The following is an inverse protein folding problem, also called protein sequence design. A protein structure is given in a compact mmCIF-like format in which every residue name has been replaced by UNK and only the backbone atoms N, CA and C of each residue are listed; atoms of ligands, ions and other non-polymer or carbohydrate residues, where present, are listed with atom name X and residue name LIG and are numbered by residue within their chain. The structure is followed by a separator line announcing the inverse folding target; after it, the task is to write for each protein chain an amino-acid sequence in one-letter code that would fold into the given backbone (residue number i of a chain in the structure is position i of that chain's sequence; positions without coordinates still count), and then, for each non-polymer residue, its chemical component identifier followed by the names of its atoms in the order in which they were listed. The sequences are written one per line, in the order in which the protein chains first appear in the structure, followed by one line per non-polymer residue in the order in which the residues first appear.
data_IF_810240886375
#
_entry.id   IF_810240886375
#
_cell.length_a   1.000
_cell.length_b   1.000
_cell.length_c   1.000
_cell.angle_alpha   90.00
_cell.angle_beta   90.00
_cell.angle_gamma   90.00
#
_symmetry.space_group_name_H-M   'P 1'
#
loop_
_entity.id
_entity.type
_entity.pdbx_description
1 polymer ?
#
# COMPACT_ATOMS: atom_id res chain seq x y z
N UNK A 1 2.52 5.16 -13.24
CA UNK A 1 2.13 5.79 -14.40
C UNK A 1 1.06 5.11 -15.51
N UNK A 2 0.97 3.45 -15.89
CA UNK A 2 0.52 2.69 -16.27
C UNK A 2 -1.24 2.62 -15.44
N UNK A 3 -1.31 2.80 -14.11
CA UNK A 3 -2.19 2.57 -13.47
C UNK A 3 -3.47 3.65 -13.75
N UNK A 4 -2.99 5.20 -14.26
CA UNK A 4 -3.86 5.98 -14.66
C UNK A 4 -5.14 5.51 -15.38
N UNK A 5 -5.26 5.31 -16.43
CA UNK A 5 -5.88 4.69 -17.60
C UNK A 5 -6.69 3.27 -17.22
N UNK A 6 -5.79 3.00 -16.56
CA UNK A 6 -6.71 1.95 -15.59
C UNK A 6 -7.69 2.08 -14.66
N UNK A 7 -7.41 3.23 -14.07
CA UNK A 7 -8.54 3.23 -12.79
C UNK A 7 -10.18 4.04 -13.65
N UNK A 8 -9.64 4.60 -14.99
CA UNK A 8 -10.34 5.40 -15.83
C UNK A 8 -11.72 4.39 -15.65
N UNK A 9 -11.16 3.28 -16.38
CA UNK A 9 -12.09 2.50 -16.44
C UNK A 9 -13.01 1.68 -15.68
N UNK A 10 -12.49 1.60 -14.11
CA UNK A 10 -12.93 1.23 -13.14
C UNK A 10 -14.13 2.10 -12.80
N UNK A 11 -13.86 3.18 -12.85
CA UNK A 11 -15.17 4.29 -12.52
C UNK A 11 -15.82 4.03 -13.64
N UNK A 12 -15.77 4.05 -14.92
CA UNK A 12 -16.86 3.97 -15.99
C UNK A 12 -17.42 2.94 -15.62
N UNK A 13 -16.59 1.76 -15.54
CA UNK A 13 -18.03 0.68 -14.59
C UNK A 13 -18.37 0.46 -13.46
N UNK A 14 -17.56 1.10 -12.71
CA UNK A 14 -19.37 1.45 -10.83
C UNK A 14 -19.94 2.60 -11.67
N UNK A 15 -19.86 3.22 -12.68
CA UNK A 15 -21.06 4.29 -12.46
C UNK A 15 -21.92 3.67 -13.44
N UNK A 16 -21.94 2.93 -14.14
CA UNK A 16 -22.63 2.15 -15.18
C UNK A 16 -23.17 1.17 -13.98
N UNK A 17 -22.67 0.30 -13.57
CA UNK A 17 -23.18 -0.70 -12.49
C UNK A 17 -24.35 -0.10 -11.74
N UNK A 18 -23.66 1.51 -10.98
CA UNK A 18 -24.65 1.81 -10.28
C UNK A 18 -25.55 3.03 -10.85
N UNK A 19 -26.17 2.59 -12.04
CA UNK A 19 -26.71 3.97 -12.81
C UNK A 19 -26.73 5.32 -12.62
N UNK A 20 -25.52 6.01 -12.34
CA UNK A 20 -25.12 6.92 -11.96
C UNK A 20 -24.81 8.26 -13.16
N UNK A 21 -25.08 8.97 -13.27
CA UNK A 21 -25.14 10.32 -14.54
C UNK A 21 -23.33 10.86 -13.71
N UNK A 22 -22.60 11.11 -15.28
CA UNK A 22 -21.65 12.21 -14.65
C UNK A 22 -21.97 13.44 -14.48
N UNK A 23 -21.49 14.24 -13.15
CA UNK A 23 -22.18 15.04 -12.39
C UNK A 23 -21.11 15.87 -11.95
N UNK A 24 -20.74 16.89 -11.32
CA UNK A 24 -19.82 17.81 -10.82
C UNK A 24 -19.16 16.86 -9.82
N UNK A 25 -20.21 16.61 -8.71
CA UNK A 25 -19.87 15.52 -7.92
C UNK A 25 -19.57 13.97 -7.83
N UNK A 26 -19.37 13.61 -9.04
CA UNK A 26 -18.82 12.13 -9.48
C UNK A 26 -17.84 13.00 -10.03
N UNK A 27 -17.30 14.01 -10.65
CA UNK A 27 -16.26 14.72 -11.45
C UNK A 27 -15.05 14.61 -9.83
N UNK A 28 -15.50 15.38 -9.26
CA UNK A 28 -14.89 15.33 -7.46
C UNK A 28 -14.56 13.57 -7.36
N UNK A 29 -14.70 12.62 -7.27
CA UNK A 29 -14.86 11.75 -7.38
C UNK A 29 -14.04 10.76 -7.88
N UNK A 30 -14.00 11.27 -9.18
CA UNK A 30 -12.80 10.80 -9.85
C UNK A 30 -11.69 11.36 -9.71
N UNK A 31 -11.26 12.69 -9.52
CA UNK A 31 -10.35 13.80 -9.22
C UNK A 31 -9.67 13.27 -7.75
N UNK A 32 -10.39 12.81 -6.70
CA UNK A 32 -10.34 12.45 -5.51
C UNK A 32 -9.40 10.60 -5.77
N UNK A 33 -10.17 10.22 -6.47
CA UNK A 33 -9.43 8.45 -6.81
C UNK A 33 -8.21 8.16 -7.55
N UNK A 34 -8.12 9.10 -8.63
CA UNK A 34 -6.86 9.42 -8.85
C UNK A 34 -5.83 9.43 -8.06
N UNK A 35 -5.75 10.41 -7.50
CA UNK A 35 -4.65 10.58 -5.94
C UNK A 35 -4.18 9.22 -4.97
N UNK A 36 -5.41 8.86 -4.32
CA UNK A 36 -5.05 8.02 -4.23
C UNK A 36 -4.62 6.40 -4.64
N UNK A 37 -5.21 6.05 -5.75
CA UNK A 37 -4.52 5.26 -6.74
C UNK A 37 -3.21 5.94 -6.91
N UNK A 38 -2.72 6.75 -7.21
CA UNK A 38 -1.68 7.45 -7.60
C UNK A 38 -0.37 7.30 -6.60
N UNK A 39 -1.24 7.56 -5.12
CA UNK A 39 -0.47 7.22 -3.74
C UNK A 39 -0.20 5.64 -3.80
N UNK A 40 -0.89 4.93 -4.06
CA UNK A 40 -0.86 3.40 -3.85
C UNK A 40 0.25 2.73 -4.75
N UNK A 41 0.61 3.45 -5.94
CA UNK A 41 1.10 3.06 -6.96
C UNK A 41 2.72 3.09 -6.57
N UNK A 42 2.81 4.76 -6.62
CA UNK A 42 4.20 5.49 -6.33
C UNK A 42 4.87 4.59 -5.19
N UNK A 43 3.95 4.85 -3.72
CA UNK A 43 4.92 4.10 -2.95
C UNK A 43 5.24 2.66 -3.07
N UNK A 44 4.66 2.06 -4.02
CA UNK A 44 5.30 0.34 -4.45
C UNK A 44 5.92 0.38 -5.30
N UNK A 45 6.05 1.42 -6.15
CA UNK A 45 7.95 1.79 -6.99
C UNK A 45 9.15 2.14 -6.39
N UNK A 46 8.76 3.07 -5.32
CA UNK A 46 9.21 3.92 -4.82
C UNK A 46 10.00 2.99 -3.54
N UNK A 47 9.10 1.78 -3.02
CA UNK A 47 9.91 1.01 -2.42
C UNK A 47 10.65 -0.12 -3.18
N UNK A 48 10.39 -0.47 -4.50
CA UNK A 48 10.96 -1.21 -5.33
C UNK A 48 12.14 -0.84 -5.84
N UNK A 49 12.24 0.32 -5.90
CA UNK A 49 13.55 1.42 -6.26
C UNK A 49 14.23 1.03 -5.47
N UNK A 50 14.33 1.89 -3.96
CA UNK A 50 14.84 1.38 -2.49
C UNK A 50 15.58 -0.19 -2.40
N UNK A 51 14.62 -1.26 -2.76
CA UNK A 51 15.35 -2.43 -2.88
C UNK A 51 16.26 -2.73 -3.74
N UNK A 52 16.24 -2.17 -5.14
CA UNK A 52 16.85 -1.70 -5.93
C UNK A 52 18.52 -1.46 -5.72
N UNK A 53 18.20 -0.38 -4.86
CA UNK A 53 19.26 0.37 -4.94
C UNK A 53 20.23 -0.30 -3.84
N UNK A 54 19.43 -1.07 -2.66
CA UNK A 54 19.97 -1.69 -1.47
C UNK A 54 20.53 -3.32 -2.37
N UNK A 55 20.58 -3.62 -3.50
CA UNK A 55 21.31 -4.35 -4.31
C UNK A 55 20.53 -5.91 -4.68
N UNK A 56 18.80 -5.57 -4.50
CA UNK A 56 18.45 -6.83 -4.57
C UNK A 56 18.14 -7.06 -6.55
N UNK A 57 18.14 -8.26 -6.84
CA UNK A 57 17.92 -8.22 -8.18
C UNK A 57 16.01 -8.03 -8.61
N UNK A 58 15.85 -7.47 -9.42
CA UNK A 58 14.37 -6.64 -9.52
C UNK A 58 13.35 -7.26 -9.51
N UNK A 59 13.52 -8.26 -10.20
CA UNK A 59 12.14 -9.50 -9.41
C UNK A 59 12.34 -10.00 -8.01
N UNK A 60 13.17 -9.78 -7.64
CA UNK A 60 13.12 -10.34 -6.18
C UNK A 60 12.19 -8.99 -5.28
N UNK A 61 12.90 -7.52 -6.02
CA UNK A 61 12.42 -6.23 -5.43
C UNK A 61 11.22 -6.51 -5.21
N UNK A 62 10.73 -6.00 -6.55
CA UNK A 62 9.42 -6.35 -6.88
C UNK A 62 8.48 -6.88 -6.05
N UNK A 63 8.54 -8.30 -5.87
CA UNK A 63 8.05 -9.32 -5.04
C UNK A 63 7.95 -8.43 -3.49
N UNK A 64 9.02 -8.32 -3.08
CA UNK A 64 9.25 -8.43 -1.88
C UNK A 64 8.43 -6.46 -1.62
N UNK A 65 8.39 -5.48 -2.18
CA UNK A 65 7.76 -4.77 -2.59
C UNK A 65 6.73 -4.93 -2.25
N UNK A 66 6.18 -5.93 -2.95
CA UNK A 66 4.69 -6.33 -3.27
C UNK A 66 3.78 -7.11 -1.76
N UNK A 67 4.46 -7.41 -1.25
CA UNK A 67 4.52 -8.36 0.42
C UNK A 67 4.32 -7.35 0.87
N UNK A 68 5.28 -6.15 1.54
CA UNK A 68 4.76 -5.35 2.15
C UNK A 68 3.76 -4.08 1.93
N UNK A 69 3.53 -3.92 0.92
CA UNK A 69 2.75 -3.01 0.92
C UNK A 69 1.10 -3.62 0.52
N UNK A 70 1.38 -4.72 0.33
CA UNK A 70 -0.14 -5.59 0.15
C UNK A 70 -1.24 -5.44 1.54
N UNK A 71 -0.58 -5.24 2.72
CA UNK A 71 -1.14 -5.20 3.66
C UNK A 71 -1.70 -3.38 4.31
N UNK A 72 -1.01 -2.50 3.85
CA UNK A 72 -1.11 -1.07 3.56
C UNK A 72 -2.30 -1.10 2.44
N UNK A 73 -2.14 -1.54 1.57
CA UNK A 73 -3.33 -1.12 0.51
C UNK A 73 -4.79 -1.67 0.90
N UNK A 74 -4.36 -3.15 1.30
CA UNK A 74 -5.84 -4.22 1.90
C UNK A 74 -6.56 -2.48 3.04
N UNK A 75 -5.69 -2.55 3.73
CA UNK A 75 -6.53 -1.61 5.04
C UNK A 75 -6.85 -0.27 4.83
N UNK A 76 -6.08 0.32 3.34
CA UNK A 76 -6.61 1.59 2.92
C UNK A 76 -7.79 1.47 2.62
N UNK A 77 -7.86 0.63 1.14
CA UNK A 77 -8.96 0.03 0.42
C UNK A 77 -10.41 -0.20 1.36
N UNK A 78 -10.19 -0.81 2.34
CA UNK A 78 -11.35 -1.41 3.26
C UNK A 78 -12.18 -0.17 4.11
N UNK A 79 -10.77 0.57 4.48
CA UNK A 79 -11.26 1.62 5.39
C UNK A 79 -12.22 2.94 5.03
N UNK A 80 -11.64 3.11 3.30
CA UNK A 80 -12.32 3.75 2.54
C UNK A 80 -13.83 3.07 2.19
N UNK A 81 -14.11 2.18 1.53
CA UNK A 81 -14.78 1.39 1.41
C UNK A 81 -16.14 1.66 2.54
N UNK A 82 -15.75 1.13 3.57
CA UNK A 82 -16.41 1.26 4.99
C UNK A 82 -16.85 2.95 5.41
N UNK A 83 -16.11 3.36 5.27
CA UNK A 83 -16.28 4.98 5.75
C UNK A 83 -16.88 5.40 4.43
N UNK A 84 -17.15 5.57 3.23
CA UNK A 84 -18.09 5.83 2.54
C UNK A 84 -19.39 5.06 2.00
N UNK A 85 -19.18 3.91 2.76
CA UNK A 85 -20.81 3.22 2.65
C UNK A 85 -21.84 3.72 3.44
N UNK A 86 -22.13 4.68 4.31
CA UNK A 86 -23.17 4.98 4.48
C UNK A 86 -23.50 6.35 3.64
N UNK A 87 -22.41 6.83 3.23
CA UNK A 87 -22.73 8.25 2.18
C UNK A 87 -23.13 7.69 0.81
N UNK A 88 -22.77 6.48 0.61
CA UNK A 88 -23.02 6.07 -1.18
C UNK A 88 -24.64 5.14 -0.94
N UNK A 89 -25.07 4.64 0.28
CA UNK A 89 -26.00 4.59 0.57
C UNK A 89 -27.40 5.75 0.84
N UNK A 90 -26.62 6.99 0.83
CA UNK A 90 -27.59 7.83 0.60
C UNK A 90 -28.53 8.05 1.70
N UNK A 91 -27.79 8.03 3.01
CA UNK A 91 -27.99 8.02 4.60
C UNK A 91 -27.96 9.38 5.17
N UNK A 92 -29.08 10.08 5.47
CA UNK A 92 -28.97 11.83 5.92
C UNK A 92 -28.98 12.97 4.89
N UNK A 93 -29.31 13.87 5.39
CA UNK A 93 -29.56 14.99 4.93
C UNK A 93 -28.29 15.48 4.16
N UNK A 94 -28.45 15.93 2.79
CA UNK A 94 -27.83 15.79 1.68
C UNK A 94 -26.92 14.98 1.10
N UNK A 95 -27.33 13.85 1.74
CA UNK A 95 -26.25 12.68 1.26
C UNK A 95 -26.89 12.36 -0.15
N UNK A 96 -27.83 12.73 -0.90
CA UNK A 96 -28.40 12.31 -2.25
C UNK A 96 -27.68 12.87 -3.15
N UNK A 97 -27.03 14.29 -2.97
CA UNK A 97 -25.82 15.00 -3.40
C UNK A 97 -24.72 14.46 -3.55
N UNK A 98 -23.83 13.74 -2.48
CA UNK A 98 -22.30 13.18 -1.84
C UNK A 98 -22.96 11.84 -2.38
N UNK A 99 -23.72 10.80 -2.97
CA UNK A 99 -23.84 9.45 -2.90
C UNK A 99 -23.29 9.27 -4.29
N UNK A 100 -23.60 10.10 -5.58
CA UNK A 100 -22.54 9.83 -6.46
C UNK A 100 -20.95 9.72 -6.51
N UNK A 101 -20.47 11.29 -5.83
CA UNK A 101 -19.45 10.88 -5.30
C UNK A 101 -18.65 9.68 -4.70
N UNK A 102 -19.50 9.15 -3.39
CA UNK A 102 -18.80 7.89 -2.74
C UNK A 102 -18.96 6.49 -3.84
N UNK A 103 -20.08 6.68 -4.42
CA UNK A 103 -20.11 5.47 -5.78
C UNK A 103 -18.94 5.23 -6.55
N UNK A 104 -18.65 6.49 -7.29
CA UNK A 104 -17.55 6.71 -8.30
C UNK A 104 -16.27 5.83 -7.10
N UNK A 105 -16.24 6.76 -6.07
CA UNK A 105 -14.36 6.56 -5.75
C UNK A 105 -14.73 4.75 -5.04
N UNK A 106 -15.85 4.65 -4.53
CA UNK A 106 -16.13 3.42 -4.18
C UNK A 106 -15.59 2.27 -5.14
N UNK A 107 -16.27 1.97 -6.35
CA UNK A 107 -16.21 1.04 -7.37
C UNK A 107 -15.01 1.48 -7.98
N UNK A 108 -14.02 2.61 -8.53
CA UNK A 108 -13.16 2.60 -8.84
C UNK A 108 -11.68 2.28 -7.88
N UNK A 109 -12.05 1.73 -6.65
CA UNK A 109 -11.01 1.78 -5.65
C UNK A 109 -11.10 0.40 -5.73
N UNK A 110 -12.45 -0.65 -5.71
CA UNK A 110 -12.45 -1.99 -5.85
C UNK A 110 -11.68 -2.61 -7.35
N UNK A 111 -11.96 -1.81 -7.96
CA UNK A 111 -11.80 -2.05 -9.51
C UNK A 111 -10.28 -1.70 -9.06
N UNK A 112 -9.72 -1.05 -8.90
CA UNK A 112 -8.08 -0.54 -8.92
C UNK A 112 -7.23 -1.23 -8.09
N UNK A 113 -7.78 -1.84 -7.04
CA UNK A 113 -7.44 -2.66 -6.13
C UNK A 113 -7.10 -3.86 -6.69
N UNK A 114 -8.16 -4.53 -7.52
CA UNK A 114 -8.13 -5.64 -7.97
C UNK A 114 -7.44 -6.01 -8.90
N UNK A 115 -7.02 -4.75 -10.20
CA UNK A 115 -6.66 -4.71 -11.18
C UNK A 115 -4.92 -4.12 -10.55
N UNK A 116 -4.31 -4.06 -9.90
CA UNK A 116 -3.52 -4.03 -8.89
C UNK A 116 -2.93 -4.97 -8.28
N UNK A 117 -3.65 -5.40 -7.92
CA UNK A 117 -3.42 -6.88 -7.24
C UNK A 117 -3.28 -8.16 -8.48
N UNK A 118 -3.69 -8.08 -9.05
CA UNK A 118 -3.31 -8.74 -10.83
C UNK A 118 -2.43 -8.10 -11.78
N UNK A 119 -2.27 -7.04 -11.65
CA UNK A 119 -0.98 -6.72 -12.40
C UNK A 119 -0.13 -6.58 -11.74
N UNK A 120 0.54 -6.77 -10.64
CA UNK A 120 1.69 -7.47 -9.67
C UNK A 120 2.14 -8.82 -10.62
N UNK A 121 1.05 -9.89 -10.34
CA UNK A 121 1.45 -11.27 -10.51
C UNK A 121 1.75 -11.38 -12.32
N UNK A 122 1.33 -10.55 -13.26
CA UNK A 122 1.30 -10.48 -14.60
C UNK A 122 2.32 -9.60 -14.87
N UNK A 123 2.68 -8.49 -14.28
CA UNK A 123 4.08 -8.42 -14.32
C UNK A 123 5.04 -8.92 -13.66
N UNK A 124 5.12 -9.82 -12.97
CA UNK A 124 5.79 -11.22 -12.60
C UNK A 124 6.35 -11.81 -13.62
N UNK A 125 5.02 -12.35 -14.19
CA UNK A 125 4.67 -13.43 -15.85
C UNK A 125 5.99 -12.75 -16.90
N UNK A 126 5.38 -11.52 -17.14
CA UNK A 126 5.98 -10.85 -18.29
C UNK A 126 7.30 -10.35 -18.07
N UNK A 127 7.92 -10.10 -16.94
CA UNK A 127 9.46 -9.72 -16.42
C UNK A 127 10.09 -11.55 -16.34
N UNK A 128 9.44 -12.32 -16.10
CA UNK A 128 9.86 -13.73 -15.77
C UNK A 128 10.20 -13.98 -17.92
N UNK A 129 9.26 -13.48 -18.29
CA UNK A 129 9.36 -14.00 -19.80
C UNK A 129 10.09 -13.27 -20.60
N UNK A 130 10.13 -11.92 -20.56
CA UNK A 130 11.11 -10.80 -21.35
C UNK A 130 12.80 -10.84 -20.80
N UNK A 131 13.21 -11.61 -19.45
CA UNK A 131 14.36 -11.97 -19.34
C UNK A 131 14.81 -12.78 -19.61
N UNK A 132 14.02 -14.23 -20.20
CA UNK A 132 14.14 -15.54 -20.49
C UNK A 132 14.36 -15.51 -22.28
N UNK A 133 13.85 -14.58 -22.73
CA UNK A 133 13.79 -13.78 -24.06
C UNK A 133 14.89 -13.19 -24.16
N UNK A 134 15.71 -12.36 -23.81
CA UNK A 134 16.82 -11.62 -23.42
C UNK A 134 17.83 -12.42 -23.66
N UNK A 135 17.54 -13.76 -22.35
CA UNK A 135 18.62 -14.51 -22.61
C UNK A 135 18.95 -15.41 -23.27
N UNK A 136 17.91 -15.62 -24.11
CA UNK A 136 18.15 -16.81 -25.28
C UNK A 136 18.63 -15.96 -26.14
N UNK A 137 18.67 -14.78 -26.33
CA UNK A 137 19.44 -13.74 -27.41
C UNK A 137 20.84 -13.28 -27.33
N UNK A 138 21.74 -13.92 -25.83
CA UNK A 138 22.85 -13.67 -25.91
C UNK A 138 23.81 -14.86 -26.23
N UNK A 139 24.86 -14.06 -27.26
CA UNK A 139 25.74 -15.58 -28.02
C UNK A 139 26.86 -16.29 -26.72
N UNK A 140 26.92 -17.31 -26.29
CA UNK A 140 27.08 -18.53 -25.69
C UNK A 140 28.81 -18.11 -25.00
N UNK A 141 29.12 -17.12 -25.09
CA UNK A 141 30.34 -16.42 -24.26
C UNK A 141 30.28 -15.86 -23.08
N UNK A 142 28.97 -15.45 -22.66
CA UNK A 142 29.36 -14.77 -21.06
C UNK A 142 28.91 -15.77 -20.52
N UNK A 143 28.29 -17.09 -20.96
CA UNK A 143 27.26 -17.85 -19.97
C UNK A 143 28.24 -18.16 -18.82
N UNK A 144 29.60 -18.82 -18.73
CA UNK A 144 30.95 -18.92 -18.01
C UNK A 144 31.04 -17.60 -16.62
N UNK A 145 30.48 -16.72 -16.80
CA UNK A 145 30.79 -15.11 -15.84
C UNK A 145 29.91 -15.01 -14.96
N UNK A 146 28.43 -15.34 -14.96
CA UNK A 146 27.29 -15.18 -14.03
C UNK A 146 27.36 -16.09 -12.65
N UNK A 147 28.07 -17.06 -12.78
CA UNK A 147 28.07 -18.14 -11.58
C UNK A 147 29.61 -18.24 -10.72
N UNK A 148 30.00 -17.16 -10.04
CA UNK A 148 30.61 -16.74 -9.01
C UNK A 148 30.13 -15.81 -7.78
N UNK A 149 29.01 -15.19 -7.94
CA UNK A 149 28.48 -14.52 -7.17
C UNK A 149 27.39 -14.57 -6.42
N UNK A 150 27.07 -16.17 -5.82
CA UNK A 150 26.55 -16.55 -4.66
C UNK A 150 27.69 -17.77 -3.84
N UNK A 151 28.60 -16.60 -3.09
CA UNK A 151 28.42 -17.21 -1.53
C UNK A 151 26.68 -17.69 -1.50
N UNK A 152 26.46 -18.84 -0.84
CA UNK A 152 25.80 -19.23 0.27
C UNK A 152 25.87 -18.41 1.22
N UNK A 153 24.92 -17.47 1.47
CA UNK A 153 24.91 -16.87 2.69
C UNK A 153 24.06 -17.81 3.74
N UNK A 154 24.18 -18.82 4.36
CA UNK A 154 23.55 -19.72 5.72
C UNK A 154 22.07 -18.39 5.65
N UNK A 155 21.02 -19.12 5.96
CA UNK A 155 19.96 -17.99 6.03
C UNK A 155 20.61 -17.85 7.17
N UNK A 156 20.97 -17.38 7.93
CA UNK A 156 21.21 -16.89 10.21
C UNK A 156 19.76 -17.92 10.56
N UNK A 157 19.96 -18.65 11.54
CA UNK A 157 18.48 -19.11 12.29
C UNK A 157 18.20 -18.11 12.80
N UNK A 158 16.97 -18.30 13.01
CA UNK A 158 15.42 -17.63 13.54
C UNK A 158 16.12 -17.08 15.04
N UNK A 159 16.39 -15.61 15.65
CA UNK A 159 16.82 -15.09 16.75
C UNK A 159 15.96 -15.47 17.88
N UNK A 160 16.81 -16.97 18.37
CA UNK A 160 16.36 -17.56 19.84
C UNK A 160 16.48 -16.50 20.77
N UNK A 161 16.10 -15.42 21.43
CA UNK A 161 16.39 -14.61 22.81
C UNK A 161 15.44 -13.86 22.94
N UNK A 162 14.43 -13.86 23.17
CA UNK A 162 13.71 -12.76 24.38
C UNK A 162 14.43 -12.79 25.15
N UNK A 163 15.29 -12.24 26.01
CA UNK A 163 15.42 -11.81 26.54
C UNK A 163 14.62 -11.37 28.05
N UNK A 164 14.53 -12.06 29.52
CA UNK A 164 13.59 -11.60 30.21
C UNK A 164 13.10 -10.26 30.08
N UNK A 165 12.02 -9.65 29.64
CA UNK A 165 10.99 -8.03 29.16
C UNK A 165 11.56 -7.69 30.67
N UNK A 166 12.87 -6.88 31.27
CA UNK A 166 12.86 -5.97 32.56
C UNK A 166 12.01 -5.33 32.40
N UNK A 167 10.81 -5.45 33.11
CA UNK A 167 9.52 -4.91 33.71
C UNK A 167 10.12 -2.98 33.77
N UNK A 168 10.15 -2.07 33.23
CA UNK A 168 10.22 -0.71 33.90
C UNK A 168 9.67 -1.09 35.27
N UNK A 169 10.56 -1.50 36.23
CA UNK A 169 10.34 -0.82 37.73
C UNK A 169 9.14 0.21 37.70
N UNK A 170 7.96 0.12 38.50
CA UNK A 170 7.54 1.29 39.33
C UNK A 170 8.30 2.25 39.48
N UNK A 171 8.26 3.45 38.92
CA UNK A 171 8.49 4.68 39.46
C UNK A 171 7.25 5.28 40.22
N UNK A 172 7.50 5.04 41.26
CA UNK A 172 6.54 5.10 42.60
C UNK A 172 6.26 6.79 42.27
N UNK A 173 4.66 7.22 42.36
CA UNK A 173 4.10 8.15 42.40
C UNK A 173 4.69 9.26 43.68
N UNK A 174 5.48 10.34 42.58
CA UNK A 174 6.22 11.90 44.06
C UNK A 174 5.79 12.99 43.27
N UNK A 175 4.05 12.66 42.89
CA UNK A 175 3.63 14.39 42.79
C UNK A 175 3.17 14.93 44.08
N UNK A 176 2.92 13.76 45.30
CA UNK A 176 2.27 14.51 46.38
C UNK A 176 3.09 15.30 47.12
N UNK A 177 4.86 14.75 47.52
CA UNK A 177 4.89 15.19 48.21
C UNK A 177 5.66 16.72 48.24
N UNK A 178 5.50 17.31 46.82
CA UNK A 178 5.66 18.58 46.77
C UNK A 178 4.84 20.06 47.09
N UNK A 179 3.44 19.07 47.46
CA UNK A 179 2.19 19.84 48.04
C UNK A 179 2.31 19.45 49.40
N UNK A 180 3.32 19.21 50.43
CA UNK A 180 3.40 19.98 51.74
C UNK A 180 4.23 20.72 52.18
N UNK A 181 5.15 20.98 51.40
CA UNK A 181 6.23 22.23 51.12
C UNK A 181 5.79 23.40 51.24
N UNK A 182 5.00 23.17 49.88
CA UNK A 182 3.90 24.96 49.97
C UNK A 182 3.53 25.62 50.38
N UNK A 183 2.69 24.56 51.51
CA UNK A 183 1.99 24.89 52.63
C UNK A 183 2.28 25.21 53.84
N UNK A 184 3.58 25.38 54.03
CA UNK A 184 4.10 25.60 55.65
C UNK A 184 4.78 26.93 55.31
N UNK A 185 5.12 27.25 53.86
CA UNK A 185 5.51 28.96 53.71
C UNK A 185 4.87 29.70 53.12
N UNK A 186 3.32 29.42 53.84
CA UNK A 186 2.89 30.69 53.37
C UNK A 186 1.34 31.03 55.05
N UNK A 187 2.12 30.69 55.95
CA UNK A 187 1.72 30.80 57.67
C UNK A 187 2.41 32.40 57.86
#
# INVERSE_FOLDING_TARGET
MLALPLSFIGVALALLLTGGNINVMTMIGIIMLMGLVTKNGILLVDFANQQRAAGMARAEALLTAGRIRLRPIIMTTVAMIFGMMPLAMAIGEGAEQRAPMARAVIGGLITSTLLTLFVVPVMYTLLEDAVAWVRSDLPGRVRGIGDRSRPKRPVAPAHPARGPVRAPATVASEPVARLRLDAADNA
#
